data_IF_149326487799
#
_entry.id   IF_149326487799
#
_cell.length_a   1.000
_cell.length_b   1.000
_cell.length_c   1.000
_cell.angle_alpha   90.00
_cell.angle_beta   90.00
_cell.angle_gamma   90.00
#
_symmetry.space_group_name_H-M   'P 1'
#
loop_
_entity.id
_entity.type
_entity.pdbx_description
1 polymer ?
#
# COMPACT_ATOMS: atom_id res chain seq x y z
N UNK A 1 8.48 3.58 -17.59
CA UNK A 1 8.73 3.70 -16.35
C UNK A 1 8.24 2.67 -15.37
N UNK A 2 9.20 2.21 -14.55
CA UNK A 2 9.17 1.32 -13.49
C UNK A 2 8.31 1.64 -12.92
N UNK A 3 7.45 0.92 -12.02
CA UNK A 3 6.86 0.88 -11.11
C UNK A 3 7.32 -0.48 -9.50
N UNK A 4 7.01 0.22 -8.45
CA UNK A 4 7.68 -0.30 -6.96
C UNK A 4 6.46 -0.63 -6.03
N UNK A 5 6.79 -1.82 -5.91
CA UNK A 5 5.85 -2.17 -4.49
C UNK A 5 6.75 -2.74 -3.30
N UNK A 6 6.52 -2.59 -2.28
CA UNK A 6 7.81 -2.92 -1.10
C UNK A 6 6.22 -3.26 0.38
N UNK A 7 6.84 -3.62 1.04
CA UNK A 7 6.14 -4.15 2.60
C UNK A 7 7.42 -3.80 3.67
N UNK A 8 6.47 -2.64 4.81
CA UNK A 8 7.41 -2.44 5.75
C UNK A 8 6.08 -2.53 7.14
N UNK A 9 6.63 -2.46 8.03
CA UNK A 9 5.62 -2.28 9.25
C UNK A 9 5.50 -1.25 10.11
N UNK A 10 6.27 -0.22 8.83
CA UNK A 10 6.98 1.01 9.88
C UNK A 10 8.53 1.31 10.23
N UNK A 11 9.09 0.46 11.09
CA UNK A 11 10.05 0.59 11.54
C UNK A 11 11.05 -0.52 10.51
N UNK A 12 10.94 -1.40 10.43
CA UNK A 12 11.76 -2.10 9.19
C UNK A 12 11.23 -2.16 7.82
N UNK A 13 11.73 -2.16 6.84
CA UNK A 13 11.88 -2.70 5.25
C UNK A 13 12.04 -3.72 4.96
N UNK A 14 11.22 -4.84 4.65
CA UNK A 14 11.02 -6.03 4.56
C UNK A 14 11.64 -6.72 3.27
N UNK A 15 11.06 -5.89 2.22
CA UNK A 15 11.30 -6.13 0.90
C UNK A 15 10.54 -5.40 -0.34
N UNK A 16 11.26 -5.77 -1.18
CA UNK A 16 10.37 -4.86 -2.58
C UNK A 16 10.50 -5.67 -3.61
N UNK A 17 9.47 -5.27 -4.80
CA UNK A 17 9.77 -5.78 -6.27
C UNK A 17 9.32 -4.66 -7.21
N UNK A 18 9.76 -4.97 -8.60
CA UNK A 18 9.57 -4.07 -9.46
C UNK A 18 9.12 -4.36 -10.78
N UNK A 19 8.50 -4.13 -11.39
CA UNK A 19 7.93 -4.31 -12.89
C UNK A 19 7.53 -2.99 -13.75
N UNK A 20 7.41 -3.06 -15.01
CA UNK A 20 6.61 -1.98 -16.21
C UNK A 20 5.14 -1.88 -15.30
N UNK A 21 4.59 -3.11 -15.38
CA UNK A 21 3.14 -3.22 -14.68
C UNK A 21 3.10 -3.04 -13.18
N UNK A 22 2.18 -1.57 -12.57
CA UNK A 22 2.06 -1.51 -11.08
C UNK A 22 1.26 -2.57 -10.69
N UNK A 23 0.81 -3.27 -11.20
CA UNK A 23 -0.22 -4.76 -11.30
C UNK A 23 0.96 -5.81 -10.66
N UNK A 24 1.86 -5.90 -11.60
CA UNK A 24 3.06 -6.97 -11.82
C UNK A 24 3.92 -6.89 -10.42
N UNK A 25 4.36 -5.43 -10.23
CA UNK A 25 5.30 -5.21 -9.16
C UNK A 25 4.54 -5.28 -7.93
N UNK A 26 3.15 -5.18 -7.55
CA UNK A 26 2.46 -5.83 -6.42
C UNK A 26 2.24 -7.13 -6.53
N UNK A 27 1.91 -7.97 -7.40
CA UNK A 27 2.29 -9.83 -7.63
C UNK A 27 3.53 -10.20 -6.97
N UNK A 28 4.65 -9.88 -8.26
CA UNK A 28 5.60 -9.91 -7.16
C UNK A 28 5.93 -9.91 -6.17
N UNK A 29 5.91 -9.44 -5.74
CA UNK A 29 5.80 -8.95 -4.58
C UNK A 29 5.28 -9.69 -2.84
N UNK A 30 3.74 -10.11 -3.38
CA UNK A 30 3.03 -10.86 -2.68
C UNK A 30 3.55 -12.40 -2.42
N UNK A 31 4.03 -12.71 -4.16
CA UNK A 31 4.73 -14.17 -4.65
C UNK A 31 5.55 -14.21 -3.84
N UNK A 32 6.54 -13.12 -3.74
CA UNK A 32 7.74 -13.21 -3.28
C UNK A 32 7.57 -13.46 -1.66
N UNK A 33 6.67 -12.55 -0.77
CA UNK A 33 6.69 -12.92 0.60
C UNK A 33 5.78 -14.25 0.41
N UNK A 34 5.08 -14.81 0.05
CA UNK A 34 4.96 -16.09 0.12
C UNK A 34 5.72 -17.41 0.17
N UNK A 35 6.64 -17.36 -1.06
CA UNK A 35 8.09 -17.96 -1.36
C UNK A 35 8.82 -17.98 0.18
N UNK A 36 8.91 -16.84 0.79
CA UNK A 36 10.00 -16.73 1.89
C UNK A 36 9.35 -16.51 2.91
N UNK A 37 8.06 -16.91 3.11
CA UNK A 37 7.33 -16.80 4.56
C UNK A 37 7.25 -15.40 5.17
N UNK A 38 7.67 -14.81 4.89
CA UNK A 38 7.76 -13.20 5.39
C UNK A 38 5.86 -12.72 5.21
N UNK A 39 5.69 -12.39 6.83
CA UNK A 39 4.69 -11.74 7.21
C UNK A 39 4.11 -10.56 6.77
N UNK A 40 2.62 -10.63 6.07
CA UNK A 40 2.29 -9.56 5.52
C UNK A 40 1.33 -9.02 6.63
N UNK A 41 0.31 -9.94 7.46
CA UNK A 41 -0.72 -9.57 8.26
C UNK A 41 0.01 -8.21 8.77
N UNK A 42 -0.69 -7.30 10.03
CA UNK A 42 -0.26 -6.10 10.45
C UNK A 42 1.16 -4.87 9.75
N UNK A 43 1.12 -5.64 8.35
CA UNK A 43 2.01 -4.55 7.80
C UNK A 43 1.50 -4.01 6.64
N UNK A 44 2.45 -2.75 6.28
CA UNK A 44 2.05 -1.37 5.59
C UNK A 44 2.81 -2.15 4.08
N UNK A 45 1.66 -1.65 2.93
CA UNK A 45 2.19 -1.94 1.70
C UNK A 45 2.04 -0.67 1.10
N UNK A 46 3.91 -0.19 0.45
CA UNK A 46 4.45 0.78 0.10
C UNK A 46 4.35 0.68 -1.64
N UNK A 47 3.95 1.72 -2.28
CA UNK A 47 3.27 1.77 -3.65
C UNK A 47 3.66 2.72 -4.62
N UNK A 48 4.50 2.83 -5.74
CA UNK A 48 4.29 3.66 -6.70
C UNK A 48 3.14 4.78 -7.49
N UNK A 49 2.50 3.45 -7.42
CA UNK A 49 1.63 3.52 -9.15
C UNK A 49 0.26 4.23 -8.11
N UNK A 50 -0.57 4.95 -8.53
CA UNK A 50 -2.46 4.78 -8.25
C UNK A 50 -2.64 4.05 -8.08
N UNK A 51 -3.67 4.00 -6.51
CA UNK A 51 -4.17 2.94 -6.04
C UNK A 51 -5.34 3.14 -6.61
N UNK A 52 -5.76 2.05 -7.89
CA UNK A 52 -7.10 1.50 -8.50
C UNK A 52 -7.49 0.89 -7.69
N UNK A 53 -8.99 0.76 -7.83
CA UNK A 53 -9.84 -0.04 -6.87
C UNK A 53 -9.31 -2.00 -7.23
N UNK A 54 -8.81 -2.35 -8.46
CA UNK A 54 -8.16 -3.58 -8.25
C UNK A 54 -6.73 -3.87 -7.45
N UNK A 55 -6.19 -2.61 -7.77
CA UNK A 55 -4.57 -2.80 -6.79
C UNK A 55 -5.11 -2.64 -5.31
N UNK A 56 -6.32 -1.86 -4.94
CA UNK A 56 -6.86 -2.60 -3.21
C UNK A 56 -7.27 -3.27 -2.80
N UNK A 57 -7.79 -4.26 -3.81
CA UNK A 57 -8.34 -5.52 -3.91
C UNK A 57 -7.34 -6.06 -3.72
N UNK A 58 -6.56 -6.25 -4.47
CA UNK A 58 -4.96 -7.23 -4.53
C UNK A 58 -4.30 -6.59 -2.62
N UNK A 59 -4.50 -5.65 -1.88
CA UNK A 59 -3.76 -4.91 -0.53
C UNK A 59 -5.21 -5.92 0.22
N UNK A 60 -6.39 -5.58 0.06
CA UNK A 60 -7.38 -6.70 0.66
C UNK A 60 -6.89 -7.94 0.80
N UNK A 61 -6.74 -8.94 -0.23
CA UNK A 61 -6.44 -10.35 -0.45
C UNK A 61 -5.07 -10.27 0.04
N UNK A 62 -3.87 -9.40 0.10
CA UNK A 62 -3.04 -9.90 0.70
C UNK A 62 -3.01 -9.97 2.10
N UNK A 63 -3.76 -8.95 2.81
CA UNK A 63 -4.51 -8.57 4.04
C UNK A 63 -3.19 -7.67 4.51
N UNK A 64 -3.25 -6.69 4.47
CA UNK A 64 -2.34 -5.40 4.96
C UNK A 64 -3.62 -4.06 5.27
N UNK A 65 -3.34 -3.60 6.44
CA UNK A 65 -4.09 -2.61 6.66
C UNK A 65 -3.42 -1.46 6.16
N UNK A 66 -2.58 -1.17 5.56
CA UNK A 66 -2.16 0.37 5.33
C UNK A 66 -1.90 0.11 3.57
N UNK A 67 -2.00 0.65 2.92
CA UNK A 67 -1.64 0.95 1.73
C UNK A 67 -0.98 2.55 1.48
N UNK A 68 0.28 2.83 1.16
CA UNK A 68 0.85 4.17 1.46
C UNK A 68 0.90 4.04 -0.50
N UNK A 69 1.05 5.32 -0.78
CA UNK A 69 1.42 5.63 -2.73
C UNK A 69 1.52 7.34 -2.38
N UNK A 70 2.64 7.37 -3.26
CA UNK A 70 3.37 8.52 -4.29
C UNK A 70 1.75 9.05 -4.82
N UNK A 71 1.17 8.38 -5.32
CA UNK A 71 -0.04 8.76 -6.42
C UNK A 71 -1.19 8.76 -5.64
N UNK A 72 -2.07 9.68 -6.34
CA UNK A 72 -3.59 9.81 -5.93
C UNK A 72 -4.48 8.34 -5.92
N UNK A 73 -5.12 7.55 -5.62
CA UNK A 73 -6.40 6.63 -5.26
C UNK A 73 -7.32 7.14 -6.06
N UNK A 74 -8.28 6.37 -6.65
CA UNK A 74 -9.13 6.38 -7.85
C UNK A 74 -10.54 6.74 -6.61
N UNK A 75 -11.74 7.63 -6.85
CA UNK A 75 -12.86 7.57 -6.56
C UNK A 75 -13.65 5.49 -5.20
N UNK A 76 -13.38 4.95 -6.84
CA UNK A 76 -13.81 3.51 -6.38
C UNK A 76 -12.78 3.06 -5.25
N UNK A 77 -11.58 3.08 -5.53
CA UNK A 77 -10.52 2.77 -4.50
C UNK A 77 -10.72 3.17 -3.27
N UNK A 78 -11.24 4.52 -3.01
CA UNK A 78 -11.35 5.31 -1.83
C UNK A 78 -12.89 4.45 -1.01
N UNK A 79 -13.82 4.11 -1.92
CA UNK A 79 -14.88 3.33 -1.22
C UNK A 79 -14.72 1.83 -0.70
N UNK A 80 -13.74 1.30 -1.60
CA UNK A 80 -13.58 -0.17 -1.31
C UNK A 80 -12.50 -0.01 0.15
N UNK A 81 -11.91 1.29 0.12
CA UNK A 81 -10.69 1.35 1.31
C UNK A 81 -11.55 0.99 2.74
N UNK A 82 -12.62 2.09 2.67
CA UNK A 82 -13.94 2.16 3.66
C UNK A 82 -14.19 1.03 4.13
N UNK A 83 -14.87 0.31 2.89
CA UNK A 83 -15.82 -1.62 2.81
C UNK A 83 -14.81 -2.20 3.18
N UNK A 84 -13.39 -2.13 2.57
CA UNK A 84 -12.74 -3.14 3.56
C UNK A 84 -11.77 -2.75 4.08
N UNK A 85 -11.61 -1.82 5.39
CA UNK A 85 -11.18 -1.51 6.80
C UNK A 85 -9.80 -1.43 6.29
N UNK A 86 -9.41 -0.67 5.02
CA UNK A 86 -7.93 -0.29 4.51
C UNK A 86 -7.60 1.22 4.98
N UNK A 87 -6.73 0.96 5.58
CA UNK A 87 -6.21 2.75 5.22
C UNK A 87 -5.60 3.60 4.10
N UNK A 88 -5.92 3.72 3.02
CA UNK A 88 -5.45 4.69 2.00
C UNK A 88 -4.81 5.69 2.09
N UNK A 89 -3.83 5.99 1.99
CA UNK A 89 -3.13 7.23 1.96
C UNK A 89 -1.96 7.23 0.91
N UNK A 90 -2.28 8.65 -0.02
CA UNK A 90 -2.20 8.91 -1.16
C UNK A 90 -1.20 10.40 -1.42
N UNK A 91 -0.71 10.50 -2.77
CA UNK A 91 0.33 12.22 -2.49
C UNK A 91 1.18 11.61 -1.71
N UNK A 92 1.84 11.30 -1.36
CA UNK A 92 2.91 11.46 -0.15
C UNK A 92 4.37 11.75 -0.99
N UNK A 93 4.66 12.91 -0.84
CA UNK A 93 5.63 13.88 -1.10
C UNK A 93 6.08 14.92 -0.14
N UNK A 94 7.76 14.67 0.14
CA UNK A 94 8.30 16.05 1.06
C UNK A 94 7.71 16.36 2.16
N UNK A 95 7.45 15.33 3.29
CA UNK A 95 6.67 15.27 4.38
C UNK A 95 5.18 15.14 4.76
N UNK A 96 4.35 15.58 3.22
CA UNK A 96 3.28 15.86 3.33
C UNK A 96 2.59 14.90 2.80
N UNK A 97 1.19 14.51 2.89
CA UNK A 97 0.16 12.89 2.47
C UNK A 97 -1.22 13.45 2.30
N UNK A 98 -2.29 12.41 2.03
CA UNK A 98 -3.59 12.71 2.53
C UNK A 98 -3.90 11.57 2.96
N UNK A 99 -4.82 11.26 3.57
CA UNK A 99 -5.29 10.09 3.82
C UNK A 99 -6.77 10.27 3.64
N UNK A 100 -7.31 8.86 3.08
CA UNK A 100 -8.78 8.87 2.22
C UNK A 100 -9.64 8.00 3.14
N UNK A 101 -8.89 7.20 4.12
CA UNK A 101 -10.12 5.91 5.03
C UNK A 101 -9.19 5.92 6.22
N UNK A 102 -10.26 5.96 6.77
CA UNK A 102 -9.63 4.62 8.48
C UNK A 102 -8.45 5.17 8.97
N UNK A 103 -8.54 7.04 9.42
CA UNK A 103 -7.15 7.83 9.86
C UNK A 103 -6.91 7.55 11.22
N UNK A 104 -7.44 6.38 11.99
CA UNK A 104 -7.00 6.56 13.06
C UNK A 104 -5.90 5.59 13.48
N UNK A 105 -5.97 4.77 12.38
CA UNK A 105 -4.02 3.72 12.24
C UNK A 105 -3.46 4.65 12.25
N UNK A 106 -3.32 5.67 12.35
CA UNK A 106 -1.99 6.75 12.02
C UNK A 106 -2.07 7.76 12.89
N UNK A 107 -0.55 7.27 13.69
CA UNK A 107 -0.31 8.40 14.61
C UNK A 107 0.42 10.22 13.81
N UNK A 108 0.10 10.82 14.48
CA UNK A 108 0.96 12.38 13.39
C UNK A 108 1.22 12.73 14.87
N UNK A 109 2.78 12.63 15.13
CA UNK A 109 3.66 12.91 16.44
C UNK A 109 3.49 14.83 16.29
N UNK A 110 2.48 15.05 16.94
CA UNK A 110 3.08 16.54 17.27
C UNK A 110 4.76 16.72 17.64
N UNK A 111 5.18 17.70 16.58
CA UNK A 111 6.32 18.26 16.74
C UNK A 111 6.81 19.47 17.70
#
# INVERSE_FOLDING_TARGET
>A
GLHNAAISDGDTFFEHRQDIGRHNALDKLYGYCIERHIPVRNKVLIFSGRISSEILIKAAKIGVGVILSKSAPTTLAITLAQDLNITAIGFIRDGNFNIYSHPERIKIAET
#
